data_IF_543415332493
#
_entry.id   IF_543415332493
#
_cell.length_a   1.000
_cell.length_b   1.000
_cell.length_c   1.000
_cell.angle_alpha   90.00
_cell.angle_beta   90.00
_cell.angle_gamma   90.00
#
_symmetry.space_group_name_H-M   'P 1'
#
loop_
_entity.id
_entity.type
_entity.pdbx_description
1 polymer ?
#
# COMPACT_ATOMS: atom_id res chain seq x y z
N UNK A 1 -14.03 -24.68 44.66
CA UNK A 1 -14.32 -25.20 43.34
C UNK A 1 -15.30 -25.67 43.19
N UNK A 2 -16.03 -24.96 42.43
CA UNK A 2 -16.80 -24.41 41.61
C UNK A 2 -16.71 -24.69 40.13
N UNK A 3 -16.83 -26.03 39.87
CA UNK A 3 -16.20 -26.40 38.40
C UNK A 3 -17.63 -25.84 37.58
N UNK A 4 -17.10 -25.16 36.50
CA UNK A 4 -17.46 -24.32 35.74
C UNK A 4 -18.87 -25.77 35.32
N UNK A 5 -19.96 -25.40 34.93
CA UNK A 5 -21.63 -25.99 34.88
C UNK A 5 -21.24 -26.78 33.07
N UNK A 6 -20.73 -27.98 32.70
CA UNK A 6 -20.56 -28.57 31.74
C UNK A 6 -21.56 -29.09 31.15
N UNK A 7 -22.71 -28.18 30.65
CA UNK A 7 -23.89 -29.00 29.78
C UNK A 7 -23.59 -28.69 28.51
N UNK A 8 -23.35 -29.96 28.19
CA UNK A 8 -23.10 -30.73 26.88
C UNK A 8 -24.38 -30.56 26.18
N UNK A 9 -24.82 -29.41 25.38
CA UNK A 9 -26.34 -28.73 24.60
C UNK A 9 -26.32 -30.19 23.61
N UNK A 10 -27.60 -31.01 23.50
CA UNK A 10 -27.97 -32.15 22.45
C UNK A 10 -28.91 -31.31 21.27
N UNK A 11 -28.89 -29.97 21.21
CA UNK A 11 -29.38 -29.07 20.18
C UNK A 11 -28.28 -29.40 18.77
N UNK A 12 -29.20 -29.96 17.65
CA UNK A 12 -28.97 -30.37 16.51
C UNK A 12 -27.74 -31.21 16.40
N UNK A 13 -27.41 -32.36 16.71
CA UNK A 13 -26.81 -33.95 17.02
C UNK A 13 -24.99 -32.64 16.83
N UNK A 14 -24.64 -31.98 17.97
CA UNK A 14 -23.68 -31.47 17.64
C UNK A 14 -22.74 -31.95 19.41
N UNK A 15 -21.46 -32.12 19.21
CA UNK A 15 -20.84 -32.34 20.49
C UNK A 15 -20.87 -30.73 20.80
N UNK A 16 -21.41 -30.30 21.65
CA UNK A 16 -20.73 -28.67 22.34
C UNK A 16 -20.37 -28.64 23.80
N UNK A 17 -19.62 -27.57 24.00
CA UNK A 17 -18.84 -27.39 25.51
C UNK A 17 -19.20 -25.72 25.77
N UNK A 18 -19.60 -25.58 26.92
CA UNK A 18 -20.49 -24.03 27.41
C UNK A 18 -19.10 -23.24 28.33
N UNK A 19 -19.04 -22.20 28.25
CA UNK A 19 -17.81 -21.34 28.90
C UNK A 19 -18.43 -20.06 28.85
N UNK A 20 -18.94 -19.93 30.24
CA UNK A 20 -19.93 -18.52 30.39
C UNK A 20 -21.30 -18.66 30.04
N UNK A 21 -21.70 -17.56 28.97
CA UNK A 21 -22.26 -17.76 28.18
C UNK A 21 -22.19 -17.77 26.11
N UNK A 22 -21.43 -18.54 25.88
CA UNK A 22 -20.62 -18.95 24.74
C UNK A 22 -20.91 -20.07 24.89
N UNK A 23 -21.22 -20.49 23.63
CA UNK A 23 -21.17 -22.02 23.27
C UNK A 23 -19.99 -22.33 21.92
N UNK A 24 -18.91 -23.66 22.57
CA UNK A 24 -18.22 -24.05 21.56
C UNK A 24 -18.43 -25.09 20.79
N UNK A 25 -18.45 -25.27 19.27
CA UNK A 25 -18.45 -26.49 18.85
C UNK A 25 -17.22 -27.38 18.94
N UNK A 26 -17.22 -28.66 19.46
CA UNK A 26 -16.23 -30.01 19.26
C UNK A 26 -16.34 -30.57 18.32
N UNK A 27 -17.74 -31.23 18.10
CA UNK A 27 -17.94 -31.96 16.70
C UNK A 27 -19.45 -32.33 16.03
N UNK A 28 -19.64 -32.28 14.86
CA UNK A 28 -20.95 -32.79 14.32
C UNK A 28 -21.23 -34.42 14.32
N UNK A 29 -23.16 -35.03 14.60
CA UNK A 29 -22.83 -36.32 14.25
C UNK A 29 -24.23 -36.05 13.22
N UNK A 30 -24.18 -37.14 12.47
CA UNK A 30 -24.97 -37.30 11.38
C UNK A 30 -26.52 -38.18 12.55
N UNK A 31 -26.13 -38.78 13.87
CA UNK A 31 -26.98 -39.72 14.41
C UNK A 31 -26.97 -39.49 16.44
N UNK A 32 -28.06 -39.32 16.41
CA UNK A 32 -28.23 -39.08 18.00
C UNK A 32 -26.95 -40.32 18.87
N UNK A 33 -26.17 -39.15 19.69
CA UNK A 33 -24.65 -39.33 20.53
C UNK A 33 -25.41 -39.56 21.78
N UNK A 34 -24.90 -40.23 22.92
CA UNK A 34 -25.46 -39.84 24.44
C UNK A 34 -24.01 -39.87 25.01
N UNK A 35 -23.73 -38.67 25.54
CA UNK A 35 -22.61 -38.53 26.37
C UNK A 35 -22.38 -39.61 27.86
N UNK A 36 -21.42 -40.37 27.81
CA UNK A 36 -21.05 -41.30 29.37
C UNK A 36 -20.45 -40.35 29.86
N UNK A 37 -19.54 -39.35 29.53
CA UNK A 37 -18.77 -38.66 30.71
C UNK A 37 -17.25 -38.12 30.03
N UNK A 38 -16.91 -37.60 31.17
CA UNK A 38 -15.39 -36.68 30.58
C UNK A 38 -14.36 -37.58 31.72
N UNK A 39 -13.54 -38.23 31.06
CA UNK A 39 -12.33 -38.84 31.86
C UNK A 39 -11.26 -37.97 31.91
N UNK A 40 -10.69 -37.22 33.16
CA UNK A 40 -9.19 -36.64 33.30
C UNK A 40 -8.28 -37.60 32.64
N UNK A 41 -7.99 -38.68 33.45
CA UNK A 41 -6.71 -39.17 33.10
C UNK A 41 -6.52 -39.44 31.58
N UNK A 42 -7.20 -39.22 30.55
CA UNK A 42 -7.12 -39.63 29.34
C UNK A 42 -7.59 -38.28 28.60
N UNK A 43 -7.54 -37.02 28.74
CA UNK A 43 -8.44 -35.59 28.33
C UNK A 43 -9.36 -35.45 27.68
N UNK A 44 -10.47 -36.70 27.80
CA UNK A 44 -11.02 -37.12 26.28
C UNK A 44 -12.91 -37.23 27.19
N UNK A 45 -13.64 -36.70 26.09
CA UNK A 45 -15.20 -37.09 26.73
C UNK A 45 -15.75 -38.20 25.90
N UNK A 46 -16.20 -39.06 26.36
CA UNK A 46 -16.52 -40.11 25.28
C UNK A 46 -18.36 -40.66 25.51
N UNK A 47 -18.64 -40.78 24.49
CA UNK A 47 -19.89 -40.84 23.87
C UNK A 47 -20.29 -42.54 23.06
N UNK A 48 -21.49 -42.78 22.93
CA UNK A 48 -22.01 -43.03 22.82
C UNK A 48 -23.42 -43.71 21.86
N UNK A 49 -22.99 -44.19 20.82
CA UNK A 49 -24.84 -44.10 20.24
C UNK A 49 -25.58 -45.20 20.63
N UNK A 50 -26.99 -45.79 19.97
CA UNK A 50 -27.91 -46.79 20.30
C UNK A 50 -27.28 -48.35 20.11
N UNK A 51 -26.15 -48.11 19.18
CA UNK A 51 -26.27 -50.09 19.32
C UNK A 51 -24.35 -49.78 19.96
N UNK A 52 -24.32 -49.28 21.42
CA UNK A 52 -23.43 -49.65 21.89
C UNK A 52 -21.85 -49.18 21.68
N UNK A 53 -21.88 -48.67 20.21
CA UNK A 53 -20.32 -48.01 19.99
C UNK A 53 -19.92 -46.78 20.56
N UNK A 54 -18.79 -46.81 21.17
CA UNK A 54 -18.10 -45.91 22.08
C UNK A 54 -16.91 -44.84 20.83
N UNK A 55 -17.01 -43.80 21.15
CA UNK A 55 -16.48 -43.06 20.48
C UNK A 55 -15.61 -41.68 21.03
N UNK A 56 -14.89 -40.84 21.10
CA UNK A 56 -14.16 -40.20 22.33
C UNK A 56 -13.49 -39.17 21.28
N UNK A 57 -13.35 -37.67 22.51
CA UNK A 57 -13.17 -36.29 21.43
C UNK A 57 -12.22 -36.03 22.62
N UNK A 58 -11.03 -35.28 22.18
CA UNK A 58 -10.09 -34.25 23.07
C UNK A 58 -10.62 -33.39 23.68
N UNK A 59 -10.94 -33.18 24.87
CA UNK A 59 -11.33 -31.67 25.07
C UNK A 59 -10.16 -31.34 26.27
N UNK A 60 -9.32 -30.01 25.91
CA UNK A 60 -7.89 -29.95 26.20
C UNK A 60 -9.17 -28.93 27.59
N UNK A 61 -9.21 -29.92 28.87
CA UNK A 61 -9.37 -29.07 30.53
C UNK A 61 -9.02 -27.82 30.49
N UNK A 62 -7.07 -27.30 30.02
CA UNK A 62 -6.77 -26.14 30.66
C UNK A 62 -7.06 -25.28 29.63
N UNK A 63 -7.57 -25.58 28.42
CA UNK A 63 -8.00 -24.35 27.44
C UNK A 63 -9.55 -24.24 28.04
N UNK A 64 -10.03 -24.90 28.69
CA UNK A 64 -11.71 -24.54 28.85
C UNK A 64 -11.15 -23.86 30.51
N UNK A 65 -10.34 -23.94 31.37
CA UNK A 65 -10.29 -23.74 32.38
C UNK A 65 -9.50 -22.01 32.24
N UNK A 66 -8.75 -21.88 31.11
CA UNK A 66 -7.98 -20.41 30.45
C UNK A 66 -8.84 -19.51 30.01
N UNK A 67 -10.12 -20.04 29.15
CA UNK A 67 -11.13 -19.19 28.80
C UNK A 67 -12.07 -19.23 29.84
N UNK A 68 -12.79 -19.78 30.92
CA UNK A 68 -13.08 -19.77 32.25
C UNK A 68 -12.50 -18.47 33.24
N UNK A 69 -11.44 -18.37 33.11
CA UNK A 69 -10.44 -17.67 33.89
C UNK A 69 -10.70 -15.97 33.27
N UNK A 70 -10.16 -15.93 32.22
CA UNK A 70 -10.37 -14.82 31.75
C UNK A 70 -12.15 -14.39 31.21
N UNK A 71 -12.75 -14.93 30.85
CA UNK A 71 -14.10 -14.77 31.17
C UNK A 71 -14.54 -14.01 32.58
N UNK A 72 -13.92 -14.14 33.70
CA UNK A 72 -14.01 -14.07 34.92
C UNK A 72 -13.08 -12.81 35.38
N UNK A 73 -12.65 -12.48 34.11
CA UNK A 73 -11.92 -11.20 34.51
C UNK A 73 -10.09 -11.33 35.17
N UNK A 74 -9.87 -12.85 35.63
CA UNK A 74 -8.88 -13.02 36.34
C UNK A 74 -7.62 -13.26 35.14
N UNK A 75 -7.12 -12.45 34.73
CA UNK A 75 -5.67 -12.60 33.53
C UNK A 75 -4.56 -13.11 33.94
N UNK A 76 -4.17 -12.52 35.61
CA UNK A 76 -3.00 -12.95 35.83
C UNK A 76 -3.52 -14.46 35.89
N UNK A 77 -3.98 -15.20 36.63
CA UNK A 77 -4.41 -16.85 36.65
C UNK A 77 -4.40 -17.30 35.78
N UNK A 78 -4.82 -16.52 34.23
CA UNK A 78 -4.79 -17.02 32.97
C UNK A 78 -3.66 -16.98 32.35
N UNK A 79 -2.62 -16.04 32.28
CA UNK A 79 -1.58 -15.83 31.92
C UNK A 79 -0.57 -17.36 32.09
N UNK A 80 -0.44 -17.44 34.00
CA UNK A 80 0.11 -18.52 34.63
C UNK A 80 0.04 -19.72 33.83
N UNK A 81 -1.21 -19.98 33.74
CA UNK A 81 -1.92 -21.26 33.04
C UNK A 81 -1.50 -21.37 31.29
N UNK A 82 -1.58 -19.89 30.69
CA UNK A 82 -0.82 -20.45 29.42
C UNK A 82 0.01 -21.42 29.04
N UNK A 83 0.90 -21.19 29.98
CA UNK A 83 2.09 -21.75 29.41
C UNK A 83 2.11 -23.18 29.79
N UNK A 84 1.62 -23.83 30.39
CA UNK A 84 0.34 -25.44 30.01
C UNK A 84 0.08 -25.59 29.53
N UNK A 85 -0.48 -24.80 28.07
CA UNK A 85 -1.39 -25.29 27.26
C UNK A 85 -0.75 -25.87 26.33
N UNK A 86 -1.48 -26.69 25.24
CA UNK A 86 -0.76 -27.51 24.11
C UNK A 86 -0.60 -26.12 23.12
N UNK A 87 0.92 -26.12 22.37
CA UNK A 87 0.68 -25.20 21.28
C UNK A 87 -0.12 -25.47 20.16
N UNK A 88 -0.57 -26.35 19.82
CA UNK A 88 -2.01 -26.65 18.68
C UNK A 88 -3.06 -26.47 19.16
N UNK A 89 -3.26 -25.89 20.54
CA UNK A 89 -4.14 -25.36 20.85
C UNK A 89 -4.33 -23.60 20.89
N UNK A 90 -3.00 -22.70 20.83
CA UNK A 90 -2.56 -21.65 21.07
C UNK A 90 -3.73 -20.43 20.06
N UNK A 91 -3.40 -21.07 18.90
CA UNK A 91 -4.51 -20.09 17.70
C UNK A 91 -5.90 -19.98 18.22
N UNK A 92 -6.65 -21.58 19.17
CA UNK A 92 -7.92 -21.41 19.11
C UNK A 92 -8.26 -20.36 20.29
N UNK A 93 -7.29 -19.98 21.37
CA UNK A 93 -7.12 -18.99 22.25
C UNK A 93 -6.93 -18.05 21.99
N UNK A 94 -6.37 -17.55 20.80
CA UNK A 94 -5.89 -16.28 20.13
C UNK A 94 -7.42 -15.78 19.70
N UNK A 95 -7.95 -16.56 18.67
CA UNK A 95 -9.32 -16.51 17.95
C UNK A 95 -10.39 -15.84 18.95
N UNK A 96 -10.18 -16.61 20.58
CA UNK A 96 -11.14 -16.61 21.91
C UNK A 96 -11.23 -15.20 22.41
N UNK A 97 -9.41 -14.75 22.26
CA UNK A 97 -9.32 -13.74 23.06
C UNK A 97 -9.26 -12.23 22.32
N UNK A 98 -9.22 -12.69 20.42
CA UNK A 98 -9.81 -11.38 19.90
C UNK A 98 -10.96 -11.57 20.07
N UNK A 99 -12.05 -12.37 19.86
CA UNK A 99 -13.84 -12.51 20.28
C UNK A 99 -13.90 -11.76 21.26
N UNK A 100 -12.67 -11.83 22.48
CA UNK A 100 -13.56 -11.29 24.02
C UNK A 100 -13.28 -9.28 23.61
N UNK A 101 -12.39 -9.12 23.08
CA UNK A 101 -11.74 -7.90 22.21
C UNK A 101 -10.40 -7.51 23.40
N UNK A 102 -9.61 -8.72 23.23
CA UNK A 102 -8.31 -8.57 23.65
C UNK A 102 -7.03 -9.11 22.53
N UNK A 103 -7.62 -8.01 21.35
CA UNK A 103 -6.52 -8.10 20.25
C UNK A 103 -4.73 -7.95 21.11
N UNK A 104 -4.45 -7.61 21.42
CA UNK A 104 -2.76 -7.57 22.04
C UNK A 104 -3.07 -8.77 22.45
N UNK A 105 -3.35 -9.41 23.32
CA UNK A 105 -3.05 -10.82 23.87
C UNK A 105 -3.20 -11.65 22.96
N UNK A 106 -4.10 -11.49 22.04
CA UNK A 106 -4.30 -12.48 20.97
C UNK A 106 -3.41 -12.56 19.70
N UNK A 107 -2.62 -11.29 19.84
CA UNK A 107 -1.50 -11.42 18.67
C UNK A 107 -0.47 -11.81 19.27
N UNK A 108 -0.88 -12.07 20.72
CA UNK A 108 1.25 -12.40 21.50
C UNK A 108 1.15 -13.87 21.07
N UNK A 109 -0.45 -14.24 21.33
CA UNK A 109 -0.21 -15.67 21.87
C UNK A 109 -0.81 -16.72 20.12
N UNK A 110 -1.25 -15.85 19.28
CA UNK A 110 -1.47 -16.15 17.78
C UNK A 110 -0.18 -16.74 17.22
N UNK A 111 -0.09 -18.13 16.42
CA UNK A 111 0.87 -18.94 16.06
C UNK A 111 0.77 -18.94 14.66
N UNK A 112 -0.27 -18.98 14.04
CA UNK A 112 -1.03 -18.64 12.79
C UNK A 112 -0.82 -17.61 12.31
N UNK A 113 0.23 -17.10 10.96
CA UNK A 113 0.80 -16.47 10.28
C UNK A 113 -0.33 -15.61 9.34
N UNK A 114 -1.61 -15.77 9.28
CA UNK A 114 -2.48 -15.13 8.20
C UNK A 114 -3.19 -14.31 9.75
N UNK A 115 -3.86 -15.12 10.52
CA UNK A 115 -4.32 -14.50 11.87
C UNK A 115 -3.62 -13.30 12.41
N UNK A 116 -2.11 -13.58 12.53
CA UNK A 116 -1.44 -12.83 12.96
C UNK A 116 -1.16 -11.70 12.01
N UNK A 117 -1.11 -11.72 11.19
CA UNK A 117 -1.00 -10.50 10.48
C UNK A 117 -2.12 -9.91 10.40
N UNK A 118 -3.39 -10.17 10.59
CA UNK A 118 -4.57 -9.56 10.44
C UNK A 118 -5.24 -8.44 11.88
N UNK A 119 -4.21 -9.77 12.76
CA UNK A 119 -4.71 -8.95 14.35
C UNK A 119 -3.28 -7.81 14.46
N UNK A 120 -2.17 -7.67 13.81
CA UNK A 120 -1.60 -6.47 13.71
C UNK A 120 -1.77 -5.41 12.91
N UNK A 121 -2.51 -5.68 11.38
CA UNK A 121 -2.83 -4.41 11.00
C UNK A 121 -3.91 -3.74 11.94
N UNK A 122 -5.23 -4.91 11.88
CA UNK A 122 -6.14 -4.26 12.93
C UNK A 122 -6.17 -3.06 14.20
N UNK A 123 -4.35 -3.81 14.35
CA UNK A 123 -4.36 -3.00 15.88
C UNK A 123 -3.05 -1.87 15.28
N UNK A 124 -2.90 -1.84 14.33
CA UNK A 124 -2.24 -0.27 13.83
C UNK A 124 -0.69 -1.11 14.01
N UNK A 125 -0.01 -2.07 14.73
CA UNK A 125 1.07 -2.32 14.94
C UNK A 125 2.09 -3.12 13.44
N UNK A 126 2.06 -2.21 12.24
CA UNK A 126 2.92 -2.01 11.01
C UNK A 126 4.06 -2.58 11.02
N UNK A 127 4.81 -2.65 12.20
CA UNK A 127 6.11 -3.61 12.17
C UNK A 127 6.46 -5.08 12.18
N UNK A 128 5.04 -5.61 12.76
CA UNK A 128 5.31 -7.26 12.82
C UNK A 128 4.48 -7.68 11.59
N UNK A 129 3.27 -6.39 10.77
CA UNK A 129 2.96 -6.83 9.84
C UNK A 129 3.75 -6.65 8.79
N UNK A 130 4.78 -5.72 8.79
CA UNK A 130 5.86 -5.97 7.91
C UNK A 130 6.82 -7.13 7.70
N UNK A 131 7.11 -7.31 8.87
CA UNK A 131 7.95 -8.78 9.34
C UNK A 131 7.23 -10.03 8.40
N UNK A 132 5.99 -10.17 8.96
CA UNK A 132 5.55 -11.15 7.92
C UNK A 132 5.21 -11.04 6.91
N UNK A 133 4.87 -9.84 6.16
CA UNK A 133 4.81 -9.40 5.06
C UNK A 133 5.51 -9.88 3.98
N UNK A 134 7.38 -9.34 4.24
CA UNK A 134 8.49 -9.93 4.02
C UNK A 134 8.90 -11.26 4.48
N UNK A 135 8.69 -12.61 5.27
CA UNK A 135 8.33 -13.26 5.08
C UNK A 135 7.53 -13.96 3.81
N UNK A 136 6.16 -13.76 3.61
CA UNK A 136 5.97 -14.58 2.88
C UNK A 136 6.13 -14.25 1.45
N UNK A 137 5.84 -12.67 1.00
CA UNK A 137 6.46 -12.34 0.09
C UNK A 137 5.17 -12.81 -1.39
N UNK A 138 4.22 -11.75 -0.64
CA UNK A 138 2.77 -11.77 -1.24
C UNK A 138 2.90 -10.55 -1.63
N UNK A 139 2.11 -10.43 -3.00
CA UNK A 139 1.59 -8.64 -3.20
C UNK A 139 0.93 -8.27 -2.83
N UNK A 140 -0.35 -8.78 -2.73
CA UNK A 140 -1.29 -8.26 -1.95
C UNK A 140 -1.47 -8.15 -0.37
N UNK A 141 -0.62 -8.51 0.24
CA UNK A 141 0.16 -8.38 1.92
C UNK A 141 1.10 -7.17 1.74
N UNK A 142 2.06 -6.77 0.65
CA UNK A 142 2.59 -6.01 0.52
C UNK A 142 1.87 -4.17 0.75
N UNK A 143 0.47 -4.63 -0.63
CA UNK A 143 -0.51 -3.48 -0.85
C UNK A 143 -1.36 -3.27 0.38
N UNK A 144 -1.68 -4.22 1.16
CA UNK A 144 -2.39 -4.32 2.56
C UNK A 144 -1.38 -3.33 3.56
N UNK A 145 -0.12 -3.63 4.09
CA UNK A 145 0.62 -2.91 4.90
C UNK A 145 0.79 -1.58 4.35
N UNK A 146 1.06 -1.54 3.01
CA UNK A 146 1.76 -0.30 2.38
C UNK A 146 -0.02 0.55 2.26
N UNK A 147 -1.03 0.44 2.22
CA UNK A 147 -2.54 1.51 2.56
C UNK A 147 -2.52 1.53 4.08
N UNK A 148 -2.06 0.86 5.01
CA UNK A 148 -2.23 1.04 6.29
C UNK A 148 -1.17 1.73 6.43
N UNK A 149 -0.07 1.58 6.32
CA UNK A 149 1.24 2.56 6.55
C UNK A 149 0.31 4.01 6.25
N UNK A 150 0.09 4.34 4.54
CA UNK A 150 -0.45 5.34 4.39
C UNK A 150 -1.19 5.90 4.97
N UNK A 151 -2.50 5.56 5.66
CA UNK A 151 -3.69 5.49 6.36
C UNK A 151 -3.12 6.15 7.92
N UNK A 152 -1.95 5.44 8.41
CA UNK A 152 -0.92 5.97 9.70
C UNK A 152 -0.27 7.23 9.07
N UNK A 153 0.09 7.49 8.03
CA UNK A 153 1.05 8.51 7.92
C UNK A 153 2.19 8.63 7.41
N UNK A 154 3.06 6.87 7.74
CA UNK A 154 3.92 6.50 7.56
C UNK A 154 4.16 6.09 5.65
N UNK A 155 4.79 7.67 5.44
CA UNK A 155 5.00 7.13 3.85
C UNK A 155 5.96 7.00 3.50
N UNK A 156 7.14 6.77 4.36
CA UNK A 156 8.06 5.58 3.98
C UNK A 156 8.01 4.40 4.00
N UNK A 157 7.22 3.75 4.86
CA UNK A 157 6.67 2.33 4.81
C UNK A 157 5.89 2.30 3.86
N UNK A 158 4.87 3.14 3.35
CA UNK A 158 4.08 3.00 2.44
C UNK A 158 4.55 2.75 0.80
N UNK A 159 5.57 3.72 0.91
CA UNK A 159 6.73 3.33 -0.14
C UNK A 159 7.35 2.15 -0.83
N UNK A 160 7.89 1.67 0.93
CA UNK A 160 8.75 0.41 0.39
C UNK A 160 7.73 -0.46 0.10
N UNK A 161 6.45 -0.88 0.93
CA UNK A 161 5.38 -1.72 0.76
C UNK A 161 5.14 -1.51 -0.87
N UNK A 162 4.51 -0.53 -1.64
CA UNK A 162 3.99 -0.14 -2.79
C UNK A 162 5.24 -0.91 -3.62
N UNK A 163 6.69 -0.46 -3.64
CA UNK A 163 7.42 -0.72 -4.59
C UNK A 163 7.72 -2.56 -4.55
N UNK A 164 7.38 -2.97 -3.32
CA UNK A 164 7.30 -4.60 -3.26
C UNK A 164 6.20 -5.26 -3.71
N UNK A 165 5.25 -4.62 -3.48
CA UNK A 165 3.80 -4.77 -4.32
C UNK A 165 4.06 -4.45 -5.60
N UNK A 166 4.43 -3.85 -6.38
CA UNK A 166 4.56 -3.25 -7.56
C UNK A 166 3.49 -2.53 -7.56
N UNK A 167 2.78 -1.98 -6.54
CA UNK A 167 1.90 -1.12 -7.12
C UNK A 167 2.17 0.25 -7.78
N UNK A 168 2.31 0.58 -9.05
CA UNK A 168 2.89 1.53 -10.10
C UNK A 168 1.79 2.94 -9.62
N UNK A 169 0.63 2.82 -9.37
CA UNK A 169 -0.40 3.91 -9.18
C UNK A 169 -0.51 4.39 -8.29
N UNK A 170 0.12 3.43 -7.18
CA UNK A 170 0.01 4.13 -5.73
C UNK A 170 1.77 4.83 -5.49
N UNK A 171 2.41 4.29 -5.89
CA UNK A 171 3.69 4.60 -6.36
C UNK A 171 3.87 6.12 -6.98
N UNK A 172 2.93 6.44 -8.15
CA UNK A 172 3.05 7.37 -8.90
C UNK A 172 2.09 8.34 -7.85
N UNK A 173 0.83 8.10 -7.54
CA UNK A 173 0.50 8.86 -6.29
C UNK A 173 1.76 10.05 -5.32
N UNK A 174 2.23 9.07 -4.44
CA UNK A 174 3.22 9.13 -3.62
C UNK A 174 4.08 10.14 -4.33
N UNK A 175 4.90 9.44 -5.35
CA UNK A 175 6.39 10.60 -5.52
C UNK A 175 5.65 11.63 -6.38
N UNK A 176 4.57 11.67 -7.05
CA UNK A 176 4.21 12.76 -7.31
C UNK A 176 3.56 13.76 -6.59
N UNK A 177 3.21 13.60 -5.45
CA UNK A 177 2.34 14.36 -4.61
C UNK A 177 3.85 14.72 -3.80
N UNK A 178 4.92 14.20 -3.56
CA UNK A 178 6.14 14.71 -2.52
C UNK A 178 7.06 15.55 -3.42
N UNK A 179 6.84 15.21 -5.16
CA UNK A 179 7.96 15.91 -5.87
C UNK A 179 9.06 15.11 -5.75
N UNK A 180 9.21 13.96 -5.28
CA UNK A 180 9.82 12.82 -5.54
C UNK A 180 10.65 12.47 -6.96
N UNK A 181 11.67 13.57 -7.47
CA UNK A 181 12.22 12.92 -8.56
C UNK A 181 12.59 11.66 -8.90
N UNK A 182 13.42 12.07 -7.80
CA UNK A 182 14.16 10.12 -7.84
C UNK A 182 13.35 8.77 -8.14
N UNK A 183 12.10 8.80 -7.16
CA UNK A 183 11.12 8.01 -7.05
C UNK A 183 10.36 8.28 -8.61
N UNK A 184 10.10 9.28 -9.23
CA UNK A 184 9.50 9.34 -10.11
C UNK A 184 10.21 8.94 -11.26
N UNK A 185 11.73 8.66 -11.33
CA UNK A 185 12.33 8.14 -12.72
C UNK A 185 12.72 6.63 -12.38
N UNK A 186 12.54 6.41 -10.83
CA UNK A 186 12.75 4.79 -10.85
C UNK A 186 11.26 3.91 -11.51
N UNK A 187 10.55 4.82 -10.71
CA UNK A 187 8.94 4.50 -11.19
C UNK A 187 8.30 4.31 -12.77
N UNK A 188 9.26 5.36 -13.39
CA UNK A 188 9.07 5.48 -14.71
C UNK A 188 9.66 4.02 -15.95
N UNK A 189 10.84 3.60 -15.27
CA UNK A 189 11.55 2.50 -15.62
C UNK A 189 11.17 1.10 -15.76
N UNK A 190 10.81 1.13 -13.99
CA UNK A 190 10.15 -0.09 -13.68
C UNK A 190 8.55 -0.19 -14.22
N UNK A 191 7.83 0.58 -14.30
CA UNK A 191 6.52 0.86 -15.38
C UNK A 191 6.69 0.78 -17.18
N UNK A 192 8.00 1.18 -17.79
CA UNK A 192 8.32 0.66 -18.89
C UNK A 192 8.83 -0.59 -19.09
N UNK A 193 9.32 -1.19 -18.18
CA UNK A 193 9.64 -2.64 -18.16
C UNK A 193 7.81 -3.47 -17.72
N UNK A 194 7.03 -3.28 -17.26
CA UNK A 194 5.93 -3.80 -17.03
C UNK A 194 5.07 -3.77 -17.91
N UNK A 195 5.11 -2.82 -19.04
CA UNK A 195 4.47 -2.62 -20.29
C UNK A 195 3.41 -1.17 -19.83
N UNK A 196 3.78 -0.81 -18.58
CA UNK A 196 2.45 -0.03 -17.80
C UNK A 196 2.86 1.31 -18.80
N UNK A 197 2.90 1.85 -19.94
CA UNK A 197 3.17 3.00 -20.67
C UNK A 197 2.45 4.13 -20.46
N UNK A 198 1.09 4.12 -19.59
CA UNK A 198 0.56 5.39 -19.75
C UNK A 198 1.13 5.63 -17.83
N UNK A 199 1.84 5.51 -17.13
CA UNK A 199 2.17 5.39 -15.97
C UNK A 199 3.44 5.94 -15.96
N UNK A 200 4.51 5.08 -16.85
CA UNK A 200 5.83 5.86 -17.68
C UNK A 200 5.99 7.24 -17.95
N UNK A 201 4.57 7.37 -18.88
CA UNK A 201 4.52 8.70 -19.45
C UNK A 201 4.10 9.57 -18.44
N UNK A 202 3.35 9.50 -17.60
CA UNK A 202 2.72 10.21 -16.29
C UNK A 202 3.70 11.02 -15.38
N UNK A 203 4.82 9.57 -14.98
CA UNK A 203 6.11 10.21 -14.30
C UNK A 203 7.19 11.07 -15.27
N UNK A 204 7.42 10.63 -16.43
CA UNK A 204 7.94 11.45 -17.30
C UNK A 204 7.86 12.83 -17.66
N UNK A 205 6.20 12.86 -17.65
CA UNK A 205 5.76 14.43 -17.27
C UNK A 205 5.83 14.81 -16.33
N UNK A 206 5.53 14.14 -15.26
CA UNK A 206 6.18 15.00 -14.05
C UNK A 206 7.24 15.60 -13.78
N UNK A 207 8.19 14.44 -14.46
CA UNK A 207 9.77 14.99 -14.38
C UNK A 207 9.98 16.19 -15.27
N UNK A 208 9.40 16.57 -16.32
CA UNK A 208 9.50 16.80 -17.49
C UNK A 208 10.54 16.63 -18.16
N UNK A 209 10.41 15.87 -18.24
CA UNK A 209 11.51 14.79 -19.19
C UNK A 209 10.93 14.44 -20.78
N UNK A 210 10.55 15.55 -21.42
CA UNK A 210 9.80 15.59 -22.39
C UNK A 210 10.61 15.03 -23.76
N UNK A 211 11.75 14.58 -23.54
CA UNK A 211 12.42 13.74 -24.94
C UNK A 211 12.03 12.30 -25.03
N UNK A 212 12.16 11.88 -23.09
CA UNK A 212 11.86 10.41 -22.72
C UNK A 212 9.95 10.32 -22.78
N UNK A 213 8.85 11.26 -23.00
CA UNK A 213 8.19 11.26 -23.24
C UNK A 213 8.01 11.10 -25.10
N UNK A 214 8.12 11.90 -25.40
CA UNK A 214 8.51 11.22 -26.85
C UNK A 214 8.84 10.20 -27.53
N UNK A 215 10.09 9.33 -26.76
CA UNK A 215 10.63 8.42 -27.17
C UNK A 215 9.77 7.17 -26.61
N UNK A 216 8.89 7.21 -26.07
CA UNK A 216 7.94 6.67 -24.96
C UNK A 216 6.65 6.64 -25.90
N UNK A 217 6.53 7.41 -26.20
CA UNK A 217 5.33 7.37 -28.05
C UNK A 217 5.60 6.86 -29.13
N UNK A 218 7.36 6.90 -29.48
CA UNK A 218 7.70 6.15 -30.44
C UNK A 218 7.51 4.86 -30.14
N UNK A 219 8.35 4.66 -29.27
CA UNK A 219 8.85 3.15 -28.91
C UNK A 219 7.21 2.17 -29.28
N UNK A 220 6.13 3.19 -28.60
CA UNK A 220 4.70 2.50 -28.50
C UNK A 220 4.12 2.54 -30.11
N UNK A 221 4.82 3.02 -31.09
CA UNK A 221 3.82 3.23 -32.22
C UNK A 221 3.11 3.92 -32.36
N UNK A 222 2.76 5.19 -31.45
CA UNK A 222 2.06 6.00 -31.44
C UNK A 222 2.31 7.94 -32.22
N UNK A 223 2.99 7.63 -33.13
CA UNK A 223 3.47 8.46 -33.99
C UNK A 223 2.74 9.78 -34.08
N UNK A 224 1.52 9.66 -34.34
CA UNK A 224 0.92 10.41 -34.36
C UNK A 224 0.86 11.65 -33.27
N UNK A 225 0.51 10.85 -32.08
CA UNK A 225 0.52 11.45 -30.76
C UNK A 225 1.86 11.81 -30.34
N UNK A 226 3.60 11.64 -30.64
CA UNK A 226 4.76 11.88 -30.46
C UNK A 226 5.09 13.35 -31.55
N UNK A 227 4.08 13.43 -32.56
CA UNK A 227 4.60 14.51 -33.49
C UNK A 227 3.91 15.91 -33.09
N UNK A 228 2.74 15.29 -32.66
CA UNK A 228 1.73 16.46 -31.90
C UNK A 228 2.51 17.07 -30.24
N UNK A 229 2.74 15.89 -29.83
CA UNK A 229 3.79 16.58 -28.66
C UNK A 229 4.90 16.90 -28.70
N UNK A 230 6.05 16.69 -29.55
CA UNK A 230 6.81 17.21 -29.91
C UNK A 230 6.47 18.82 -30.65
N UNK A 231 6.10 18.77 -31.26
CA UNK A 231 5.29 20.36 -32.10
C UNK A 231 4.78 21.09 -30.87
N UNK A 232 4.59 20.63 -29.83
CA UNK A 232 4.03 21.69 -28.82
C UNK A 232 5.09 21.74 -27.76
N UNK A 233 6.07 21.05 -27.29
CA UNK A 233 6.87 20.79 -26.11
C UNK A 233 8.02 20.50 -26.67
N UNK A 234 8.44 20.36 -27.74
CA UNK A 234 9.68 20.40 -28.51
C UNK A 234 9.91 20.47 -29.81
N UNK A 235 9.42 21.64 -30.51
CA UNK A 235 9.52 21.90 -31.85
C UNK A 235 10.73 21.14 -32.78
N UNK A 236 12.08 20.96 -32.03
CA UNK A 236 13.06 20.43 -32.68
C UNK A 236 13.35 19.24 -33.06
N UNK A 237 12.49 18.34 -32.54
CA UNK A 237 12.53 17.31 -32.80
C UNK A 237 11.24 16.49 -33.74
N UNK A 238 10.38 17.71 -33.97
CA UNK A 238 9.40 17.20 -35.00
C UNK A 238 9.51 16.69 -36.11
N UNK A 239 10.34 17.85 -37.17
CA UNK A 239 10.57 17.37 -38.46
C UNK A 239 11.51 15.54 -38.44
N UNK A 240 12.33 15.13 -37.67
CA UNK A 240 12.97 14.01 -37.76
C UNK A 240 11.24 12.56 -37.36
N UNK A 241 10.69 13.18 -36.69
CA UNK A 241 9.42 12.16 -36.57
C UNK A 241 8.16 12.63 -37.38
N UNK A 242 8.01 13.40 -38.16
CA UNK A 242 7.24 13.47 -38.87
C UNK A 242 7.79 13.04 -40.46
N UNK A 243 8.70 12.21 -40.59
CA UNK A 243 9.36 11.68 -41.41
C UNK A 243 8.96 10.42 -40.93
N UNK A 244 9.67 9.45 -39.32
CA UNK A 244 9.30 8.61 -39.03
C UNK A 244 7.43 8.12 -39.37
N UNK A 245 6.79 9.00 -38.86
CA UNK A 245 5.30 9.06 -39.15
C UNK A 245 4.80 8.54 -40.77
N UNK A 246 5.28 9.21 -41.53
CA UNK A 246 5.16 8.69 -43.04
C UNK A 246 5.51 7.81 -43.80
N UNK A 247 6.94 7.38 -42.72
CA UNK A 247 7.16 6.13 -43.04
C UNK A 247 6.21 4.78 -42.72
N UNK A 248 5.76 5.25 -41.62
CA UNK A 248 5.17 3.69 -41.01
C UNK A 248 3.95 3.71 -41.85
N UNK A 249 3.37 5.21 -42.18
CA UNK A 249 2.29 5.17 -43.03
C UNK A 249 2.20 4.60 -44.06
N UNK A 250 3.50 4.80 -44.93
CA UNK A 250 4.36 4.21 -46.35
C UNK A 250 3.72 2.52 -46.03
N UNK A 251 4.56 2.05 -44.89
CA UNK A 251 4.67 0.47 -44.71
C UNK A 251 3.37 0.02 -44.71
N UNK A 252 2.19 0.56 -43.23
CA UNK A 252 1.05 0.28 -43.41
C UNK A 252 0.19 0.59 -44.91
N UNK A 253 0.46 0.73 -45.66
CA UNK A 253 -0.36 1.00 -47.21
C UNK A 253 -0.91 2.39 -47.50
N UNK A 254 -0.49 3.24 -46.71
CA UNK A 254 -1.48 4.36 -46.41
C UNK A 254 -0.55 5.70 -47.57
N UNK A 255 -0.06 5.34 -48.30
CA UNK A 255 1.01 6.25 -49.19
C UNK A 255 -0.13 7.40 -49.32
N UNK A 256 -1.28 7.59 -49.72
CA UNK A 256 -1.98 8.81 -50.25
C UNK A 256 -1.81 9.73 -48.85
N UNK A 257 -2.08 8.92 -47.70
CA UNK A 257 -2.17 9.88 -46.27
C UNK A 257 -0.72 10.12 -46.23
N UNK A 258 0.17 9.96 -46.07
CA UNK A 258 1.56 9.84 -45.70
C UNK A 258 2.06 11.14 -46.92
N UNK A 259 1.56 11.13 -48.54
CA UNK A 259 1.81 12.27 -49.09
C UNK A 259 0.86 13.68 -49.29
N UNK A 260 0.37 13.50 -47.94
CA UNK A 260 -0.67 14.71 -47.79
C UNK A 260 -0.34 15.60 -46.46
N UNK A 261 0.93 15.01 -45.40
CA UNK A 261 1.67 15.44 -44.26
C UNK A 261 2.46 16.24 -44.89
N UNK A 262 2.30 17.17 -44.45
CA UNK A 262 3.24 18.81 -44.64
C UNK A 262 4.56 18.46 -43.40
N UNK A 263 5.67 18.49 -43.89
CA UNK A 263 7.32 17.70 -43.19
C UNK A 263 7.66 19.23 -42.76
N UNK A 264 7.84 19.54 -41.26
CA UNK A 264 8.09 21.40 -40.83
C UNK A 264 9.86 21.31 -41.06
N UNK A 265 10.17 22.34 -41.10
CA UNK A 265 11.75 22.45 -41.65
C UNK A 265 12.57 22.03 -40.66
N UNK A 266 13.80 21.20 -41.55
CA UNK A 266 15.42 20.99 -40.89
C UNK A 266 15.33 19.78 -40.72
N UNK A 267 14.99 19.19 -41.94
CA UNK A 267 14.86 17.68 -42.67
C UNK A 267 15.09 17.95 -44.24
N UNK A 268 15.75 16.97 -45.00
CA UNK A 268 15.38 17.09 -46.31
C UNK A 268 14.27 16.50 -46.96
N UNK A 269 13.88 17.57 -47.48
CA UNK A 269 12.47 17.82 -48.43
C UNK A 269 11.56 17.79 -47.39
N UNK A 270 11.73 18.96 -46.74
CA UNK A 270 10.21 19.64 -45.57
C UNK A 270 9.44 20.80 -46.39
N UNK A 271 8.46 20.89 -46.42
CA UNK A 271 7.73 21.80 -46.71
C UNK A 271 7.30 23.30 -46.55
N UNK A 272 8.77 23.99 -46.34
CA UNK A 272 8.74 25.22 -45.43
C UNK A 272 8.04 26.37 -45.33
N UNK A 273 7.22 26.14 -46.88
CA UNK A 273 6.22 27.02 -46.70
C UNK A 273 4.92 26.93 -46.42
N UNK A 274 4.77 25.86 -45.91
CA UNK A 274 3.54 25.35 -45.06
C UNK A 274 3.80 25.89 -43.50
N UNK A 275 5.16 26.25 -43.08
CA UNK A 275 5.43 26.46 -41.56
C UNK A 275 6.09 28.02 -41.32
N UNK A 276 5.71 28.74 -41.98
CA UNK A 276 6.81 30.02 -42.06
C UNK A 276 6.95 30.85 -40.32
N UNK A 277 6.14 30.05 -39.29
CA UNK A 277 6.45 30.47 -38.01
C UNK A 277 7.74 29.80 -37.30
N UNK A 278 8.08 29.15 -38.05
CA UNK A 278 8.69 27.61 -37.58
C UNK A 278 9.93 28.29 -36.81
N UNK A 279 11.16 29.28 -37.02
CA UNK A 279 11.77 29.67 -36.27
C UNK A 279 11.70 30.14 -35.13
N UNK A 280 10.22 30.87 -34.98
CA UNK A 280 9.83 31.83 -34.04
C UNK A 280 9.56 30.31 -32.78
N UNK A 281 8.90 29.24 -33.53
CA UNK A 281 8.73 28.22 -32.08
C UNK A 281 9.76 27.44 -31.79
N UNK A 282 11.60 27.35 -32.79
CA UNK A 282 12.53 27.06 -32.01
C UNK A 282 13.04 27.98 -31.39
N UNK A 283 12.78 29.42 -31.62
CA UNK A 283 13.06 30.24 -30.97
C UNK A 283 12.78 30.48 -29.36
N UNK A 284 11.74 30.02 -28.91
CA UNK A 284 10.09 29.69 -27.98
C UNK A 284 10.91 28.48 -27.38
N UNK A 285 11.46 27.55 -27.61
CA UNK A 285 11.79 26.55 -26.95
C UNK A 285 12.89 26.93 -26.55
N UNK A 286 13.81 27.31 -27.06
CA UNK A 286 15.47 27.70 -27.03
C UNK A 286 14.94 28.41 -25.30
N UNK A 287 14.13 29.61 -25.49
CA UNK A 287 14.25 30.11 -24.62
C UNK A 287 13.10 29.96 -23.26
N UNK A 288 12.62 29.16 -23.67
CA UNK A 288 11.09 28.72 -22.75
C UNK A 288 11.57 27.60 -21.82
N UNK A 289 13.36 27.30 -21.88
CA UNK A 289 13.84 26.20 -20.56
C UNK A 289 13.79 27.06 -19.51
N UNK A 290 13.74 26.36 -18.08
CA UNK A 290 13.88 26.64 -16.67
C UNK A 290 15.88 27.76 -16.75
N UNK A 291 15.17 28.89 -17.34
CA UNK A 291 16.29 30.05 -16.93
C UNK A 291 16.51 30.07 -15.35
N UNK A 292 17.83 29.23 -15.14
CA UNK A 292 18.50 30.24 -13.66
C UNK A 292 18.42 31.78 -13.87
N UNK A 293 17.47 32.67 -13.94
CA UNK A 293 17.55 33.31 -13.96
C UNK A 293 17.52 33.43 -12.47
N UNK A 294 18.40 34.00 -11.44
CA UNK A 294 18.47 34.89 -10.28
C UNK A 294 17.50 35.61 -10.03
N UNK A 295 16.81 34.78 -9.21
CA UNK A 295 15.29 36.10 -8.34
C UNK A 295 15.79 36.70 -7.84
N UNK A 296 15.78 37.80 -8.34
CA UNK A 296 15.58 39.06 -7.46
C UNK A 296 17.56 39.67 -7.42
N UNK A 297 18.11 40.19 -8.00
CA UNK A 297 18.78 41.64 -7.79
C UNK A 297 18.05 42.20 -7.05
N UNK A 298 17.50 43.07 -6.22
CA UNK A 298 17.20 44.17 -5.82
C UNK A 298 18.34 45.42 -5.84
N UNK A 299 18.19 45.85 -6.58
CA UNK A 299 19.11 47.07 -6.88
C UNK A 299 18.73 47.80 -5.69
N UNK A 300 19.59 47.93 -5.08
CA UNK A 300 19.61 48.75 -3.89
C UNK A 300 20.25 50.58 -4.54
N UNK A 301 19.13 50.60 -4.70
CA UNK A 301 19.30 52.12 -4.86
C UNK A 301 19.02 52.95 -3.60
N UNK A 302 20.23 52.71 -2.32
CA UNK A 302 19.91 53.21 -1.29
C UNK A 302 20.32 55.04 -1.82
N UNK A 303 19.85 55.46 -1.87
CA UNK A 303 19.91 57.10 -1.74
C UNK A 303 20.08 57.16 -0.45
N UNK A 304 21.77 57.62 -0.29
CA UNK A 304 22.78 57.96 1.09
C UNK A 304 21.54 59.65 1.30
N UNK A 305 21.27 58.96 2.37
CA UNK A 305 21.20 60.55 3.14
C UNK A 305 21.68 59.96 4.80
N UNK A 306 22.16 60.79 5.49
CA UNK A 306 22.73 60.68 6.87
C UNK A 306 21.45 61.01 7.97
N UNK A 307 21.88 59.80 8.86
CA UNK A 307 21.07 60.36 10.17
C UNK A 307 21.82 59.18 11.26
N UNK A 308 22.94 59.72 11.69
CA UNK A 308 23.29 59.67 13.11
C UNK A 308 22.74 58.62 13.93
N UNK A 309 24.10 57.55 14.45
CA UNK A 309 24.17 56.95 15.76
C UNK A 309 23.47 57.78 16.72
N UNK A 310 22.57 57.19 17.39
CA UNK A 310 22.28 57.31 19.49
C UNK A 310 22.05 55.60 19.65
N UNK A 311 22.64 55.55 21.02
CA UNK A 311 22.34 54.51 21.45
C UNK A 311 21.59 53.94 22.75
N UNK A 312 21.81 52.58 23.23
CA UNK A 312 21.50 52.57 24.73
C UNK A 312 20.50 52.01 24.78
N UNK A 313 19.68 50.67 25.16
CA UNK A 313 19.69 49.84 26.58
C UNK A 313 18.20 49.93 26.79
N UNK A 314 18.10 48.51 27.39
CA UNK A 314 17.10 47.49 27.59
C UNK A 314 16.31 48.35 28.82
N UNK A 315 14.79 48.08 29.20
CA UNK A 315 14.15 47.54 30.23
C UNK A 315 12.38 48.04 29.82
N UNK A 316 11.69 47.60 30.94
CA UNK A 316 10.61 46.60 30.61
C UNK A 316 9.18 47.08 30.37
N UNK A 317 8.37 46.30 29.70
CA UNK A 317 6.59 46.73 29.57
C UNK A 317 5.96 45.70 30.81
N UNK A 318 5.87 46.28 31.86
CA UNK A 318 4.92 46.02 32.63
C UNK A 318 3.96 47.38 33.06
N UNK A 319 2.76 47.48 33.14
CA UNK A 319 1.98 48.40 32.57
C UNK A 319 0.20 48.41 32.61
N UNK A 320 -0.55 48.01 34.17
CA UNK A 320 -1.88 47.79 34.16
C UNK A 320 -2.43 48.95 34.50
N UNK A 321 -3.37 49.49 34.15
CA UNK A 321 -4.44 50.30 34.17
C UNK A 321 -5.28 51.35 33.37
N UNK A 322 -6.46 50.92 33.11
CA UNK A 322 -7.55 51.43 34.28
C UNK A 322 -8.53 50.25 34.56
#
# INVERSE_FOLDING_TARGET
MGWGLFHLHKLDNRLNYLVGDQTYTISHFDQPMYLLGYLPRDGRIYLTDKELTTVSFALSLSVVEYQTLVLRGDMDSATELLEDIPKDQMNKIARFLEGQGYRDLALDVATDQEHRFDLALGLGKLDIALEIAKVTDVEHRWKTVGDAALAAWNLSLAEECYYNAKDLGSLLLLHSSSRDSAGLQKLAEQAKQSGSHNIAFSALWQLSDVDACIDLLVQTNRFVESVFFAQTYKPSRTPELTVQWKQSLEKNGKTKVARIIGVPPGVENADDDLFPEWDNYLKLEAEGGIKTANLIDIDANGDEDEAATEETAEEPVNGASE
#
